data_IF_635578553171
#
_entry.id   IF_635578553171
#
_cell.length_a   1.000
_cell.length_b   1.000
_cell.length_c   1.000
_cell.angle_alpha   90.00
_cell.angle_beta   90.00
_cell.angle_gamma   90.00
#
_symmetry.space_group_name_H-M   'P 1'
#
loop_
_entity.id
_entity.type
_entity.pdbx_description
1 polymer ?
#
# COMPACT_ATOMS: atom_id res chain seq x y z
N UNK A 1 11.20 5.91 0.46
CA UNK A 1 10.98 5.74 -0.88
C UNK A 1 11.92 6.13 -1.79
N UNK A 2 11.97 6.23 -3.39
CA UNK A 2 12.76 6.77 -3.87
C UNK A 2 13.02 8.28 -4.31
N UNK A 3 11.52 8.05 -4.86
CA UNK A 3 10.74 9.52 -5.16
C UNK A 3 9.72 9.89 -4.28
N UNK A 4 9.27 10.78 -4.19
CA UNK A 4 7.75 11.34 -3.72
C UNK A 4 7.38 12.45 -4.45
N UNK A 5 7.48 12.15 -5.80
CA UNK A 5 6.59 12.89 -6.52
C UNK A 5 5.48 12.82 -7.08
N UNK A 6 4.50 13.60 -6.38
CA UNK A 6 3.31 13.18 -6.56
C UNK A 6 2.77 13.90 -8.22
N UNK A 7 1.98 12.71 -8.62
CA UNK A 7 1.66 12.77 -10.22
C UNK A 7 0.03 12.29 -10.03
N UNK A 8 -0.23 12.75 -11.11
CA UNK A 8 -1.78 11.99 -11.58
C UNK A 8 -1.40 10.86 -12.70
N UNK A 9 -1.72 9.93 -12.38
CA UNK A 9 -2.46 8.81 -13.43
C UNK A 9 -3.33 8.79 -14.38
N UNK A 10 -3.18 8.43 -15.15
CA UNK A 10 -4.38 9.02 -16.66
C UNK A 10 -4.24 7.09 -17.07
N UNK A 11 -5.41 6.39 -16.84
CA UNK A 11 -5.79 5.01 -17.07
C UNK A 11 -5.79 4.76 -18.57
N UNK A 12 -5.31 3.82 -19.17
CA UNK A 12 -5.40 3.75 -20.65
C UNK A 12 -7.06 2.84 -20.49
N UNK A 13 -7.06 1.95 -19.94
CA UNK A 13 -8.50 1.17 -19.16
C UNK A 13 -9.69 1.60 -17.98
N UNK A 14 -9.52 3.17 -18.18
CA UNK A 14 -10.68 3.92 -17.22
C UNK A 14 -11.58 2.68 -16.65
N UNK A 15 -12.64 1.70 -17.38
CA UNK A 15 -13.36 0.73 -16.71
C UNK A 15 -12.85 -0.25 -16.10
N UNK A 16 -11.88 -0.58 -15.82
CA UNK A 16 -11.40 -0.78 -14.85
C UNK A 16 -10.97 -0.65 -13.36
N UNK A 17 -11.27 0.69 -13.22
CA UNK A 17 -10.47 1.84 -11.98
C UNK A 17 -11.45 1.09 -11.10
N UNK A 18 -11.61 1.21 -10.01
CA UNK A 18 -12.74 1.01 -9.40
C UNK A 18 -12.67 2.94 -7.84
N UNK A 19 -13.61 3.64 -8.99
CA UNK A 19 -13.19 5.13 -8.15
C UNK A 19 -13.33 5.88 -9.18
N UNK A 20 -12.90 7.51 -9.13
CA UNK A 20 -13.06 8.49 -10.32
C UNK A 20 -11.89 8.03 -10.80
N UNK A 21 -11.58 7.71 -12.00
CA UNK A 21 -10.63 7.50 -13.34
C UNK A 21 -9.60 8.79 -13.80
N UNK A 22 -10.45 9.78 -13.33
CA UNK A 22 -9.75 11.12 -13.56
C UNK A 22 -9.08 11.98 -12.87
N UNK A 23 -8.77 10.84 -11.04
CA UNK A 23 -8.58 11.68 -10.14
C UNK A 23 -7.60 10.74 -9.27
N UNK A 24 -6.59 9.80 -10.19
CA UNK A 24 -5.81 9.11 -9.70
C UNK A 24 -4.56 9.66 -9.12
N UNK A 25 -4.01 9.39 -8.02
CA UNK A 25 -2.82 10.02 -7.40
C UNK A 25 -2.09 9.17 -7.14
N UNK A 26 -0.80 9.53 -7.60
CA UNK A 26 0.62 8.82 -7.18
C UNK A 26 1.79 9.57 -6.67
N UNK A 27 1.73 9.13 -5.30
CA UNK A 27 2.23 10.14 -4.36
C UNK A 27 3.56 9.22 -4.37
N UNK A 28 4.39 8.57 -5.06
CA UNK A 28 5.54 8.33 -5.16
C UNK A 28 6.15 7.25 -6.99
N UNK A 29 6.91 7.06 -7.60
CA UNK A 29 7.70 6.52 -8.85
C UNK A 29 6.91 5.20 -8.64
N UNK A 30 7.42 4.66 -7.19
CA UNK A 30 6.94 3.42 -7.27
C UNK A 30 5.70 3.08 -7.31
N UNK A 31 4.50 3.79 -6.96
CA UNK A 31 2.75 3.75 -6.86
C UNK A 31 2.20 4.03 -8.36
N UNK A 32 3.35 5.38 -8.79
CA UNK A 32 2.99 4.98 -10.47
C UNK A 32 3.38 3.72 -11.22
N UNK A 33 4.30 3.11 -11.18
CA UNK A 33 4.35 1.78 -11.29
C UNK A 33 3.14 0.43 -11.09
N UNK A 34 3.45 0.55 -9.96
CA UNK A 34 2.11 -0.45 -9.46
C UNK A 34 1.10 -0.20 -10.19
N UNK A 35 0.01 1.27 -10.75
CA UNK A 35 -0.93 1.98 -11.34
C UNK A 35 -0.70 1.37 -12.52
N UNK A 36 0.33 1.54 -13.88
CA UNK A 36 0.70 0.92 -14.83
C UNK A 36 0.27 -0.30 -14.63
N UNK A 37 0.81 -1.13 -13.87
CA UNK A 37 1.18 -2.62 -14.30
C UNK A 37 -0.19 -3.24 -13.54
N UNK A 38 -1.34 -2.24 -12.76
CA UNK A 38 -2.83 -2.72 -12.61
C UNK A 38 -3.67 -2.63 -14.15
N UNK A 39 -3.38 -1.25 -14.13
CA UNK A 39 -4.04 -0.75 -15.38
C UNK A 39 -3.95 -1.71 -16.71
N UNK A 40 -2.60 -2.62 -16.91
CA UNK A 40 -2.20 -3.17 -18.41
C UNK A 40 -2.12 -4.51 -17.97
N UNK A 41 -2.29 -5.17 -17.14
CA UNK A 41 -2.52 -6.54 -16.90
C UNK A 41 -3.54 -7.38 -16.79
N UNK A 42 -4.03 -7.81 -17.80
CA UNK A 42 -4.93 -8.58 -18.68
C UNK A 42 -5.71 -9.75 -16.80
N UNK A 43 -5.02 -9.66 -16.60
CA UNK A 43 -5.31 -10.76 -14.85
C UNK A 43 -6.02 -9.41 -14.03
N UNK A 44 -5.69 -8.53 -14.12
CA UNK A 44 -6.41 -7.35 -13.11
C UNK A 44 -8.05 -7.17 -13.36
N UNK A 45 -8.91 -7.69 -13.04
CA UNK A 45 -10.06 -7.65 -13.10
C UNK A 45 -10.58 -5.86 -12.90
N UNK A 46 -10.15 -5.50 -11.87
CA UNK A 46 -10.36 -4.30 -11.11
C UNK A 46 -9.25 -3.74 -10.31
N UNK A 47 -8.97 -2.52 -10.25
CA UNK A 47 -8.26 -1.85 -9.12
C UNK A 47 -8.55 -0.94 -8.65
N UNK A 48 -8.17 -0.10 -7.63
CA UNK A 48 -8.28 1.57 -6.66
C UNK A 48 -6.89 1.40 -5.87
N UNK A 49 -6.84 2.94 -6.10
CA UNK A 49 -5.97 3.38 -5.46
C UNK A 49 -6.15 4.65 -4.24
N UNK A 50 -6.19 4.40 -2.70
CA UNK A 50 -6.18 5.15 -2.07
C UNK A 50 -7.89 5.32 -1.88
N UNK A 51 -9.10 4.50 -2.20
CA UNK A 51 -10.68 4.92 -2.51
C UNK A 51 -11.23 4.18 -1.25
N UNK A 52 -10.37 3.78 -0.09
CA UNK A 52 -10.88 2.80 1.25
C UNK A 52 -10.07 3.48 2.70
N UNK A 53 -10.11 3.19 3.39
CA UNK A 53 -10.04 3.39 5.20
C UNK A 53 -10.10 2.55 5.84
N UNK A 54 -9.48 2.07 6.38
CA UNK A 54 -9.10 0.84 7.94
C UNK A 54 -8.48 1.46 8.96
N UNK A 55 -9.85 1.58 9.74
CA UNK A 55 -9.34 2.14 11.37
C UNK A 55 -8.42 1.66 11.67
N UNK A 56 -7.41 2.02 12.66
CA UNK A 56 -6.76 1.81 14.05
C UNK A 56 -5.87 2.56 14.54
N UNK A 57 -5.35 2.06 15.65
CA UNK A 57 -5.15 2.64 17.07
C UNK A 57 -3.93 3.38 16.59
N UNK A 58 -3.71 4.30 16.85
CA UNK A 58 -2.41 4.81 16.89
C UNK A 58 -1.71 4.50 18.30
N UNK A 59 -0.28 4.04 18.27
CA UNK A 59 0.42 3.85 19.06
C UNK A 59 0.98 5.35 20.01
N UNK A 60 1.04 6.03 18.64
CA UNK A 60 1.69 7.59 19.29
C UNK A 60 0.57 8.40 20.48
N UNK A 61 -0.84 8.42 20.00
CA UNK A 61 -1.54 8.85 20.49
C UNK A 61 -2.87 8.11 21.32
N UNK A 62 -2.94 6.80 21.05
CA UNK A 62 -3.92 5.80 21.59
C UNK A 62 -5.88 6.42 21.28
N UNK A 63 -5.12 6.59 20.04
CA UNK A 63 -7.08 7.18 19.13
C UNK A 63 -6.46 6.42 17.54
N UNK A 64 -7.73 6.62 17.42
CA UNK A 64 -8.45 5.67 16.17
C UNK A 64 -7.82 6.75 15.36
N UNK A 65 -7.60 5.92 14.38
CA UNK A 65 -6.70 6.79 12.59
C UNK A 65 -7.29 6.20 11.73
N UNK A 66 -7.04 6.83 10.61
CA UNK A 66 -7.68 6.14 9.46
C UNK A 66 -6.42 5.60 8.37
N UNK A 67 -6.51 4.64 8.20
CA UNK A 67 -5.62 3.89 7.35
C UNK A 67 -6.09 3.74 5.87
N UNK A 68 -5.11 4.56 5.34
CA UNK A 68 -5.79 4.29 3.31
C UNK A 68 -4.86 3.36 2.84
N UNK A 69 -4.44 2.04 2.69
CA UNK A 69 -4.28 1.43 1.61
C UNK A 69 -3.78 2.27 0.74
N UNK A 70 -2.42 1.30 -0.32
CA UNK A 70 -2.40 2.20 -1.67
C UNK A 70 -3.20 1.78 -2.62
N UNK A 71 -3.40 0.57 -2.19
CA UNK A 71 -3.98 -0.03 -3.49
C UNK A 71 -5.05 -1.51 -3.08
N UNK A 72 -6.23 -1.60 -3.65
CA UNK A 72 -7.13 -2.69 -3.49
C UNK A 72 -7.24 -3.44 -5.13
N UNK A 73 -6.89 -4.46 -5.60
CA UNK A 73 -6.82 -4.96 -6.51
C UNK A 73 -7.68 -6.46 -6.46
N UNK A 74 -8.60 -6.82 -7.85
CA UNK A 74 -8.91 -7.95 -8.36
C UNK A 74 -8.60 -9.05 -9.01
N UNK A 75 -8.17 -10.24 -9.06
CA UNK A 75 -7.25 -10.74 -9.82
C UNK A 75 -7.69 -12.09 -10.21
N UNK A 76 -7.50 -12.30 -11.62
CA UNK A 76 -8.35 -13.77 -11.79
C UNK A 76 -6.79 -14.42 -12.09
N UNK A 77 -6.95 -15.47 -11.06
CA UNK A 77 -5.81 -16.32 -11.34
C UNK A 77 -6.01 -17.43 -12.39
N UNK A 78 -4.68 -18.14 -12.49
CA UNK A 78 -4.54 -18.86 -13.50
C UNK A 78 -5.85 -20.13 -14.09
N UNK A 79 -6.47 -20.61 -12.12
CA UNK A 79 -7.77 -21.36 -12.52
C UNK A 79 -9.09 -21.01 -12.33
N UNK A 80 -9.05 -19.79 -12.46
CA UNK A 80 -10.72 -18.86 -12.80
C UNK A 80 -10.96 -18.22 -11.75
N UNK A 81 -10.24 -18.52 -10.78
CA UNK A 81 -10.74 -18.27 -9.28
C UNK A 81 -10.12 -16.21 -9.11
N UNK A 82 -10.98 -15.70 -8.82
CA UNK A 82 -11.08 -14.53 -8.30
C UNK A 82 -10.13 -14.15 -6.60
N UNK A 83 -9.00 -13.52 -6.88
CA UNK A 83 -8.82 -13.27 -5.46
C UNK A 83 -8.80 -11.53 -5.22
N UNK A 84 -9.20 -11.29 -4.23
CA UNK A 84 -9.21 -9.45 -3.95
C UNK A 84 -7.64 -9.41 -2.83
N UNK A 85 -6.67 -8.46 -3.12
CA UNK A 85 -5.70 -8.51 -1.84
C UNK A 85 -5.69 -6.50 -1.91
N UNK A 86 -5.48 -6.41 -0.87
CA UNK A 86 -5.17 -4.65 -0.37
C UNK A 86 -3.47 -4.62 -0.28
N UNK A 87 -3.14 -3.82 -1.01
CA UNK A 87 -1.68 -3.80 -1.32
C UNK A 87 -1.04 -2.66 -0.56
N UNK A 88 0.04 -2.59 -0.02
CA UNK A 88 0.64 -1.47 0.58
C UNK A 88 2.19 -1.52 0.04
N UNK A 89 2.61 -0.21 -0.66
CA UNK A 89 3.87 -0.04 -1.28
C UNK A 89 4.67 0.11 -0.58
N UNK A 90 6.04 -0.47 -0.11
CA UNK A 90 7.16 0.15 0.95
C UNK A 90 8.30 -0.29 0.83
N UNK A 91 9.33 -0.11 1.06
CA UNK A 91 10.78 0.15 0.62
C UNK A 91 10.82 -0.90 2.03
N UNK A 92 11.40 -2.02 1.33
CA UNK A 92 11.87 -3.31 1.86
C UNK A 92 12.58 -2.60 3.43
N UNK A 93 13.41 -1.86 3.94
CA UNK A 93 14.22 -1.09 4.99
C UNK A 93 13.15 -1.13 5.77
N UNK A 94 12.02 -0.32 5.13
CA UNK A 94 10.59 0.28 6.21
C UNK A 94 9.66 -1.00 6.80
N UNK A 95 10.10 -2.27 6.20
CA UNK A 95 9.22 -3.47 7.07
C UNK A 95 10.04 -3.69 7.94
N UNK A 96 11.10 -3.56 8.46
CA UNK A 96 11.69 -4.20 9.88
C UNK A 96 12.13 -2.84 10.63
N UNK A 97 12.45 -3.50 11.77
CA UNK A 97 12.66 -2.16 12.59
C UNK A 97 13.77 -1.58 12.39
N UNK A 98 14.23 0.13 12.67
CA UNK A 98 15.25 0.98 12.62
C UNK A 98 16.04 -0.37 13.27
N UNK A 99 17.60 0.09 13.00
CA UNK A 99 18.81 -0.16 13.09
C UNK A 99 19.06 0.85 14.85
N UNK A 100 19.26 -0.57 15.69
CA UNK A 100 19.90 0.45 17.24
C UNK A 100 21.03 1.11 16.85
N UNK A 101 21.16 2.15 17.42
CA UNK A 101 22.21 3.00 16.91
C UNK A 101 22.49 3.14 18.83
N UNK A 102 23.63 3.78 18.82
CA UNK A 102 25.10 4.06 19.88
C UNK A 102 23.96 5.29 20.56
N UNK A 103 23.85 6.23 19.60
CA UNK A 103 23.22 7.58 20.07
C UNK A 103 21.39 7.64 19.73
N UNK A 104 20.76 8.04 20.59
CA UNK A 104 19.64 8.38 20.38
C UNK A 104 19.59 9.50 19.64
N UNK A 105 19.10 9.93 18.23
CA UNK A 105 18.87 11.23 17.77
C UNK A 105 17.01 11.22 17.27
N UNK A 106 16.50 12.55 17.20
CA UNK A 106 15.52 13.05 16.37
C UNK A 106 14.86 11.95 15.66
N UNK A 107 16.14 11.72 14.54
CA UNK A 107 15.78 11.32 13.26
C UNK A 107 15.49 9.49 13.81
N UNK A 108 16.50 8.64 14.70
CA UNK A 108 16.14 7.95 15.19
C UNK A 108 14.85 7.56 15.80
N UNK A 109 14.26 7.85 16.71
CA UNK A 109 13.06 8.08 17.38
C UNK A 109 11.72 8.38 16.47
N UNK A 110 12.18 9.28 15.61
CA UNK A 110 10.81 9.87 14.44
C UNK A 110 11.03 7.89 13.20
N UNK A 111 11.84 7.50 13.13
CA UNK A 111 11.92 6.33 12.28
C UNK A 111 11.26 5.24 13.19
N UNK A 112 11.79 5.15 14.67
CA UNK A 112 11.14 3.92 15.31
C UNK A 112 9.46 4.28 15.79
N UNK A 113 9.42 5.81 15.28
CA UNK A 113 7.20 6.00 15.64
C UNK A 113 7.09 5.48 14.76
N UNK A 114 7.25 5.82 13.59
CA UNK A 114 7.17 5.50 12.03
C UNK A 114 6.51 4.09 11.79
N UNK A 115 7.78 3.41 12.42
CA UNK A 115 7.87 1.59 12.57
C UNK A 115 6.73 1.22 13.27
N UNK A 116 6.50 1.55 14.38
CA UNK A 116 5.64 1.44 14.96
C UNK A 116 4.17 1.67 14.84
N UNK A 117 3.91 2.82 14.14
CA UNK A 117 2.57 3.42 13.71
C UNK A 117 2.39 2.25 12.64
N UNK A 118 3.27 1.83 11.61
CA UNK A 118 3.11 1.24 10.33
C UNK A 118 2.65 -0.49 11.07
N UNK A 119 3.20 -0.68 12.00
CA UNK A 119 3.17 -2.23 12.27
C UNK A 119 1.35 -1.95 12.71
N UNK A 120 1.08 -1.09 13.53
CA UNK A 120 -0.42 -0.80 13.86
C UNK A 120 -1.51 -1.46 12.58
N UNK A 121 -1.01 -0.14 11.94
CA UNK A 121 -1.69 0.03 10.53
C UNK A 121 -1.87 -1.43 9.81
N UNK A 122 -1.06 -2.16 9.27
CA UNK A 122 -0.36 -3.41 8.93
C UNK A 122 -1.29 -4.77 9.89
N UNK A 123 -1.33 -4.77 10.96
CA UNK A 123 -1.83 -5.60 11.78
C UNK A 123 -3.29 -5.30 11.82
N UNK A 124 -3.49 -3.63 11.71
CA UNK A 124 -5.16 -3.80 11.58
C UNK A 124 -5.50 -3.78 9.80
N UNK A 125 -4.71 -4.26 9.04
CA UNK A 125 -5.34 -4.25 8.05
C UNK A 125 -5.29 -5.88 7.86
N UNK A 126 -4.53 -6.84 8.49
CA UNK A 126 -4.38 -8.40 8.06
C UNK A 126 -5.58 -8.70 8.79
N UNK A 127 -6.48 -7.79 10.39
CA UNK A 127 -7.45 -8.11 10.44
C UNK A 127 -9.05 -8.05 9.64
N UNK A 128 -8.18 -6.95 9.20
CA UNK A 128 -9.91 -6.60 8.43
C UNK A 128 -9.81 -7.43 7.43
N UNK A 129 -8.72 -7.77 6.85
CA UNK A 129 -8.88 -8.49 5.73
C UNK A 129 -9.39 -9.82 5.80
N UNK A 130 -8.98 -10.45 7.00
CA UNK A 130 -9.15 -11.63 6.79
C UNK A 130 -10.83 -11.76 7.68
N UNK A 131 -11.24 -10.78 7.91
CA UNK A 131 -12.86 -10.84 8.23
C UNK A 131 -13.66 -10.87 6.43
N UNK A 132 -12.35 -10.62 6.12
CA UNK A 132 -13.56 -10.29 4.64
C UNK A 132 -13.56 -11.54 3.37
N UNK A 133 -12.27 -12.10 3.95
CA UNK A 133 -11.86 -13.41 2.89
C UNK A 133 -10.47 -12.53 1.70
N UNK A 134 -10.02 -11.43 2.44
CA UNK A 134 -9.01 -10.64 1.26
C UNK A 134 -7.69 -10.61 1.79
N UNK A 135 -6.49 -11.12 0.96
CA UNK A 135 -5.38 -11.13 1.49
C UNK A 135 -4.76 -9.56 1.42
N UNK A 136 -4.06 -9.08 2.74
CA UNK A 136 -2.97 -8.13 2.65
C UNK A 136 -1.88 -8.55 1.73
N UNK A 137 -1.48 -7.88 1.82
CA UNK A 137 0.06 -7.93 0.62
C UNK A 137 0.66 -6.89 0.97
N UNK A 138 2.08 -6.75 1.27
CA UNK A 138 3.21 -5.76 1.26
C UNK A 138 4.11 -5.62 0.00
N UNK A 139 4.03 -4.81 -0.83
CA UNK A 139 4.66 -4.97 -1.89
C UNK A 139 5.97 -3.85 -1.89
N UNK A 140 7.58 -4.86 -2.16
CA UNK A 140 8.55 -4.08 -2.05
C UNK A 140 9.33 -3.58 -3.66
N UNK A 141 10.32 -3.11 -3.15
CA UNK A 141 11.37 -3.01 -4.54
C UNK A 141 11.58 -4.12 -4.78
N UNK A 142 11.46 -5.42 -4.52
CA UNK A 142 11.76 -6.87 -5.26
C UNK A 142 10.49 -7.24 -6.04
N UNK A 143 9.32 -6.98 -5.82
CA UNK A 143 8.03 -7.17 -6.15
C UNK A 143 7.96 -6.31 -7.54
N UNK A 144 8.21 -5.20 -7.48
CA UNK A 144 8.36 -4.15 -8.37
C UNK A 144 9.45 -3.92 -9.43
N UNK A 145 10.10 -4.86 -9.33
CA UNK A 145 11.44 -5.45 -9.83
C UNK A 145 12.55 -4.10 -10.29
N UNK A 146 12.68 -3.40 -9.06
CA UNK A 146 13.83 -1.88 -8.56
C UNK A 146 14.73 -2.48 -8.04
N UNK A 147 16.05 -1.82 -8.48
CA UNK A 147 17.53 -2.73 -7.91
C UNK A 147 17.76 -1.65 -6.91
#
# INVERSE_FOLDING_TARGET
MAESIKSKYKPEYPSKYKGNPNNIICRSSWERRFCRWCDLNENIISWGSEEFFIPYVSPVDNRVHRYYPDFIIKVKENTGKIKTYVIEVKPEKQTAPPKKRSRVTKSYLYEAQTYAVNQAKWKAAQEWCADRLVEFKIITERELGIK
#
